data_IF_592639364792
#
_entry.id   IF_592639364792
#
_cell.length_a   1.000
_cell.length_b   1.000
_cell.length_c   1.000
_cell.angle_alpha   90.00
_cell.angle_beta   90.00
_cell.angle_gamma   90.00
#
_symmetry.space_group_name_H-M   'P 1'
#
loop_
_entity.id
_entity.type
_entity.pdbx_description
1 polymer ?
#
# COMPACT_ATOMS: atom_id res chain seq x y z
N UNK A 1 -7.21 29.42 -6.28
CA UNK A 1 -5.79 29.38 -5.50
C UNK A 1 -4.73 28.39 -6.06
N UNK A 2 -3.59 28.50 -5.13
CA UNK A 2 -2.68 27.61 -5.93
C UNK A 2 -2.14 26.97 -4.70
N UNK A 3 -1.95 25.74 -4.71
CA UNK A 3 -1.76 24.29 -4.36
C UNK A 3 -0.53 23.60 -4.47
N UNK A 4 0.12 23.49 -3.43
CA UNK A 4 1.68 22.51 -3.89
C UNK A 4 1.83 21.82 -2.57
N UNK A 5 3.36 21.37 -2.72
CA UNK A 5 3.50 20.04 -1.72
C UNK A 5 3.13 18.96 -1.46
N UNK A 6 2.50 18.05 -0.64
CA UNK A 6 2.55 16.96 -0.36
C UNK A 6 0.94 17.17 0.43
N UNK A 7 -0.08 16.57 -0.48
CA UNK A 7 -1.18 16.49 -0.11
C UNK A 7 -1.79 14.93 0.63
N UNK A 8 -2.34 14.66 1.34
CA UNK A 8 -2.55 13.07 2.07
C UNK A 8 -4.17 13.00 1.59
N UNK A 9 -4.57 12.25 0.93
CA UNK A 9 -6.08 11.22 0.53
C UNK A 9 -6.35 10.17 1.24
N UNK A 10 -6.97 10.63 2.69
CA UNK A 10 -7.49 8.80 3.32
C UNK A 10 -8.52 8.37 2.37
N UNK A 11 -8.58 7.13 2.45
CA UNK A 11 -9.32 6.10 1.53
C UNK A 11 -9.48 5.03 2.60
N UNK A 12 -10.77 4.82 2.54
CA UNK A 12 -11.14 3.91 3.93
C UNK A 12 -12.33 2.83 3.35
N UNK A 13 -13.26 3.20 2.09
CA UNK A 13 -13.70 2.66 1.17
C UNK A 13 -14.35 3.75 -0.10
N UNK A 14 -14.96 3.16 -1.27
CA UNK A 14 -15.86 3.67 -2.11
C UNK A 14 -16.97 4.35 -2.03
N UNK A 15 -17.51 3.75 -0.58
CA UNK A 15 -18.87 4.18 -0.42
C UNK A 15 -18.75 6.39 0.22
N UNK A 16 -20.08 6.77 -0.24
CA UNK A 16 -19.63 8.28 0.26
C UNK A 16 -19.43 8.47 1.44
N UNK A 17 -18.65 9.64 1.20
CA UNK A 17 -17.85 9.90 2.33
C UNK A 17 -16.75 9.20 3.30
N UNK A 18 -16.11 7.85 2.59
CA UNK A 18 -15.58 7.18 2.67
C UNK A 18 -13.76 7.51 2.26
N UNK A 19 -13.46 8.53 2.03
CA UNK A 19 -12.43 8.83 0.87
C UNK A 19 -12.37 10.31 1.21
N UNK A 20 -10.91 11.21 1.39
CA UNK A 20 -11.19 12.37 1.51
C UNK A 20 -11.27 13.28 -0.21
N UNK A 21 -12.05 14.60 0.14
CA UNK A 21 -11.53 15.31 -1.33
C UNK A 21 -11.67 16.69 -1.00
N UNK A 22 -10.72 17.45 -1.91
CA UNK A 22 -10.51 18.50 -1.94
C UNK A 22 -11.67 19.24 -2.47
N UNK A 23 -11.94 20.19 -1.99
CA UNK A 23 -13.27 21.14 -2.69
C UNK A 23 -12.90 22.14 -2.81
N UNK A 24 -13.09 22.79 -3.85
CA UNK A 24 -12.31 24.41 -4.56
C UNK A 24 -13.60 24.76 -4.76
N UNK A 25 -14.33 25.89 -4.24
CA UNK A 25 -15.36 26.24 -4.61
C UNK A 25 -15.29 27.43 -5.84
N UNK A 26 -13.85 27.71 -6.33
CA UNK A 26 -13.81 28.87 -7.24
C UNK A 26 -12.57 28.08 -8.44
N UNK A 27 -11.95 28.75 -8.68
CA UNK A 27 -10.90 28.18 -9.37
C UNK A 27 -9.56 27.59 -9.14
N UNK A 28 -9.24 26.45 -8.95
CA UNK A 28 -7.68 25.67 -8.87
C UNK A 28 -6.32 25.99 -9.65
N UNK A 29 -5.35 26.09 -9.07
CA UNK A 29 -4.27 25.60 -9.98
C UNK A 29 -3.44 24.45 -9.14
N UNK A 30 -3.30 23.43 -9.38
CA UNK A 30 -1.93 22.79 -8.79
C UNK A 30 -1.09 22.42 -9.75
N UNK A 31 0.19 23.27 -9.08
CA UNK A 31 1.29 22.28 -9.76
C UNK A 31 2.41 22.37 -8.47
N UNK A 32 3.45 21.26 -9.34
CA UNK A 32 4.31 20.33 -8.51
C UNK A 32 4.08 20.04 -6.53
N UNK A 33 2.93 19.83 -6.79
CA UNK A 33 2.49 19.03 -5.94
C UNK A 33 2.62 17.09 -5.85
N UNK A 34 2.99 16.80 -4.59
CA UNK A 34 3.11 15.03 -4.55
C UNK A 34 1.59 14.74 -3.93
N UNK A 35 0.95 13.97 -4.26
CA UNK A 35 -0.40 13.33 -3.65
C UNK A 35 0.13 12.02 -3.44
N UNK A 36 -0.80 11.84 -2.12
CA UNK A 36 -0.05 10.64 -1.11
C UNK A 36 -1.39 10.21 -1.04
N UNK A 37 -1.68 9.07 -1.36
CA UNK A 37 -2.95 7.92 -1.21
C UNK A 37 -2.93 7.18 0.15
N UNK A 38 -3.98 7.01 1.32
CA UNK A 38 -3.39 6.28 2.60
C UNK A 38 -4.57 5.64 2.46
N UNK A 39 -4.37 4.15 1.78
CA UNK A 39 -5.34 3.09 2.11
C UNK A 39 -5.94 2.51 3.50
N UNK A 40 -6.57 3.11 4.38
CA UNK A 40 -6.79 2.75 5.48
C UNK A 40 -7.70 1.33 5.79
N UNK A 41 -7.77 0.92 7.29
CA UNK A 41 -8.83 -0.43 7.23
C UNK A 41 -8.93 -1.42 6.38
N UNK A 42 -7.78 -1.57 6.13
CA UNK A 42 -7.48 -2.87 5.09
C UNK A 42 -8.20 -2.69 3.66
N UNK A 43 -8.93 -1.66 3.26
CA UNK A 43 -9.62 -1.05 1.77
C UNK A 43 -8.32 -1.37 0.76
N UNK A 44 -8.36 -2.44 0.00
CA UNK A 44 -7.79 -2.38 -1.19
C UNK A 44 -8.28 -2.49 -2.52
N UNK A 45 -7.93 -1.50 -2.60
CA UNK A 45 -8.51 -0.76 -4.77
C UNK A 45 -8.74 -2.05 -5.58
N UNK A 46 -10.18 -2.50 -6.28
CA UNK A 46 -9.99 -3.45 -7.12
C UNK A 46 -9.89 -2.65 -8.79
N UNK A 47 -9.62 -3.40 -9.37
CA UNK A 47 -9.67 -3.06 -11.18
C UNK A 47 -10.71 -2.24 -11.08
N UNK A 48 -10.32 -0.98 -11.90
CA UNK A 48 -11.76 0.11 -12.49
C UNK A 48 -11.90 0.67 -11.04
N UNK A 49 -11.87 0.35 -9.97
CA UNK A 49 -11.93 1.15 -9.12
C UNK A 49 -11.88 2.34 -9.50
N UNK A 50 -13.04 3.61 -8.79
CA UNK A 50 -13.08 5.37 -9.29
C UNK A 50 -12.89 5.80 -8.04
N UNK A 51 -11.49 6.72 -7.54
CA UNK A 51 -12.12 7.73 -6.23
C UNK A 51 -11.64 9.06 -6.53
N UNK A 52 -12.96 10.23 -6.41
CA UNK A 52 -12.46 11.12 -6.41
C UNK A 52 -12.69 12.03 -5.65
N UNK A 53 -11.02 12.89 -5.52
CA UNK A 53 -10.25 12.89 -4.52
C UNK A 53 -9.86 14.73 -4.68
N UNK A 54 -10.01 15.39 -5.74
CA UNK A 54 -10.44 16.53 -5.90
C UNK A 54 -11.40 17.15 -6.86
N UNK A 55 -12.16 18.18 -6.37
CA UNK A 55 -12.57 19.23 -7.54
C UNK A 55 -12.54 20.50 -7.40
N UNK A 56 -13.24 21.13 -8.59
CA UNK A 56 -12.82 22.61 -8.37
C UNK A 56 -14.29 22.96 -9.14
N UNK A 57 -15.24 23.94 -8.55
CA UNK A 57 -16.26 24.55 -9.31
C UNK A 57 -16.18 25.53 -10.43
N UNK A 58 -15.28 26.07 -9.91
CA UNK A 58 -14.22 26.67 -11.26
C UNK A 58 -13.43 25.83 -12.57
N UNK A 59 -12.77 26.96 -12.92
CA UNK A 59 -11.41 26.16 -14.16
C UNK A 59 -10.58 25.77 -13.21
N UNK A 60 -9.94 24.28 -13.19
CA UNK A 60 -9.28 23.35 -12.85
C UNK A 60 -7.96 23.70 -13.47
N UNK A 61 -6.33 23.80 -13.50
CA UNK A 61 -5.07 23.98 -14.10
C UNK A 61 -4.62 22.92 -13.26
N UNK A 62 -3.64 21.85 -14.15
CA UNK A 62 -3.07 20.74 -13.21
C UNK A 62 -2.25 20.85 -13.70
N UNK A 63 -0.49 21.17 -13.25
CA UNK A 63 0.37 21.31 -13.95
C UNK A 63 1.31 19.68 -13.68
N UNK A 64 2.59 19.55 -13.82
CA UNK A 64 3.23 18.08 -13.15
C UNK A 64 3.00 17.91 -11.65
N UNK A 65 2.44 16.48 -11.79
CA UNK A 65 1.85 16.30 -10.34
C UNK A 65 2.81 14.79 -10.03
N UNK A 66 3.15 14.99 -8.72
CA UNK A 66 3.76 13.53 -8.55
C UNK A 66 3.06 12.41 -7.38
N UNK A 67 2.90 10.94 -7.64
CA UNK A 67 1.57 10.45 -6.73
C UNK A 67 2.43 9.26 -6.19
N UNK A 68 2.13 8.75 -4.87
CA UNK A 68 2.55 8.18 -3.73
C UNK A 68 1.28 7.12 -3.14
N UNK A 69 1.82 6.01 -2.29
CA UNK A 69 0.54 5.45 -1.81
C UNK A 69 1.03 4.69 -0.96
N UNK A 70 0.48 4.18 0.08
CA UNK A 70 0.75 3.27 1.40
C UNK A 70 -1.03 2.42 1.70
N UNK A 71 0.04 1.76 2.60
CA UNK A 71 -1.59 0.64 2.73
C UNK A 71 -1.75 -0.23 1.74
N UNK A 72 -0.97 -0.58 0.80
CA UNK A 72 -1.36 -1.88 -0.42
C UNK A 72 0.43 -2.27 -1.20
N UNK A 73 0.38 -3.28 -1.22
CA UNK A 73 2.06 -3.96 -1.59
C UNK A 73 2.49 -3.27 -2.95
N UNK A 74 3.99 -3.02 -2.91
CA UNK A 74 4.43 -3.17 -3.86
C UNK A 74 4.10 -3.54 -5.02
N UNK A 75 3.42 -2.52 -6.31
CA UNK A 75 3.37 -3.28 -7.73
C UNK A 75 2.01 -2.81 -8.19
N UNK A 76 1.52 -2.27 -6.73
CA UNK A 76 0.01 -1.62 -7.50
C UNK A 76 0.36 -0.20 -8.80
N UNK A 77 -0.74 -0.57 -8.86
CA UNK A 77 -1.02 0.56 -10.52
C UNK A 77 -2.20 1.23 -10.79
N UNK A 78 -2.10 2.30 -10.43
CA UNK A 78 -3.09 2.91 -10.51
C UNK A 78 -3.21 4.30 -11.92
N UNK A 79 -3.88 5.37 -12.61
CA UNK A 79 -4.12 6.11 -13.36
C UNK A 79 -4.84 7.29 -12.78
N UNK A 80 -4.70 8.55 -13.68
CA UNK A 80 -5.31 9.53 -12.94
C UNK A 80 -6.17 10.62 -13.82
N UNK A 81 -7.68 10.67 -14.22
CA UNK A 81 -8.10 10.85 -15.16
C UNK A 81 -8.65 12.29 -14.63
N UNK A 82 -8.73 13.46 -15.46
CA UNK A 82 -9.58 14.53 -15.83
C UNK A 82 -10.55 15.09 -16.30
N UNK A 83 -11.42 15.05 -15.63
CA UNK A 83 -12.90 15.59 -16.27
C UNK A 83 -13.51 16.60 -15.58
N UNK A 84 -13.87 17.54 -16.45
CA UNK A 84 -14.41 18.93 -16.11
C UNK A 84 -14.59 19.70 -14.07
N UNK A 85 -12.76 19.83 -14.24
CA UNK A 85 -12.43 19.98 -12.55
C UNK A 85 -12.57 19.13 -11.87
N UNK A 86 -12.79 17.69 -12.18
CA UNK A 86 -12.82 17.06 -11.26
C UNK A 86 -11.62 16.01 -11.41
N UNK A 87 -10.41 15.76 -10.25
CA UNK A 87 -9.53 15.01 -10.35
C UNK A 87 -10.12 13.64 -10.04
N UNK A 88 -9.81 12.14 -10.86
CA UNK A 88 -10.18 11.02 -10.39
C UNK A 88 -8.97 9.94 -10.39
N UNK A 89 -8.42 9.10 -9.06
CA UNK A 89 -8.29 8.04 -9.27
C UNK A 89 -9.08 7.24 -9.74
N UNK A 90 -7.41 6.39 -10.65
CA UNK A 90 -8.78 5.22 -11.27
C UNK A 90 -7.67 3.64 -11.16
N UNK A 91 -7.87 2.49 -9.99
CA UNK A 91 -7.68 1.55 -10.38
C UNK A 91 -6.99 0.75 -11.25
N UNK A 92 -5.63 0.46 -11.76
CA UNK A 92 -5.37 -0.30 -13.03
C UNK A 92 -5.33 -2.29 -12.80
N UNK A 93 -5.01 -2.27 -11.60
CA UNK A 93 -4.62 -3.78 -10.85
C UNK A 93 -5.32 -3.52 -9.61
N UNK A 94 -5.86 -5.01 -9.55
CA UNK A 94 -5.90 -5.03 -8.05
C UNK A 94 -4.92 -5.01 -6.73
N UNK A 95 -4.83 -4.16 -5.81
CA UNK A 95 -4.39 -4.14 -4.74
C UNK A 95 -4.40 -5.11 -4.20
N UNK A 96 -2.81 -5.78 -3.78
CA UNK A 96 -2.60 -6.43 -3.04
C UNK A 96 -2.78 -6.10 -1.37
N UNK A 97 -2.70 -6.86 -0.21
CA UNK A 97 -2.10 -6.41 1.47
C UNK A 97 -0.67 -6.36 1.28
N UNK A 98 0.08 -5.44 1.90
CA UNK A 98 1.28 -5.19 2.09
C UNK A 98 1.37 -6.99 2.83
N UNK A 99 2.68 -7.64 2.32
CA UNK A 99 2.76 -9.09 2.77
C UNK A 99 3.07 -8.79 4.63
N UNK A 100 2.35 -9.73 5.32
CA UNK A 100 2.73 -9.46 6.71
C UNK A 100 4.16 -11.00 6.43
N UNK A 101 5.71 -10.48 6.21
CA UNK A 101 6.39 -10.90 6.42
C UNK A 101 5.93 -12.60 7.42
N UNK A 102 5.94 -13.40 6.75
CA UNK A 102 5.43 -14.73 7.56
C UNK A 102 6.18 -14.88 8.78
N UNK A 103 5.98 -14.47 10.06
CA UNK A 103 6.55 -14.78 10.98
C UNK A 103 6.25 -15.83 11.20
N UNK A 104 7.88 -16.63 10.98
CA UNK A 104 8.15 -17.76 11.55
C UNK A 104 7.48 -18.46 12.66
N UNK A 105 6.48 -19.53 12.22
CA UNK A 105 5.81 -19.74 13.49
C UNK A 105 6.17 -21.17 13.94
N UNK A 106 7.53 -20.84 15.01
CA UNK A 106 8.29 -22.21 15.36
C UNK A 106 7.14 -23.66 15.30
N UNK A 107 7.48 -24.23 14.28
CA UNK A 107 7.12 -25.82 14.70
C UNK A 107 7.87 -26.30 15.96
N UNK A 108 7.35 -26.48 17.28
CA UNK A 108 7.69 -26.69 18.03
C UNK A 108 8.53 -28.01 17.92
N UNK A 109 10.24 -27.67 17.31
CA UNK A 109 10.87 -28.40 17.46
C UNK A 109 11.19 -28.98 18.93
N UNK A 110 10.98 -30.35 19.18
CA UNK A 110 11.04 -30.72 20.36
C UNK A 110 12.70 -30.89 20.93
N UNK A 111 12.72 -29.92 21.77
CA UNK A 111 13.89 -29.24 22.25
C UNK A 111 15.04 -30.43 22.91
N UNK A 112 14.57 -31.99 23.34
CA UNK A 112 15.09 -32.84 23.06
C UNK A 112 15.20 -33.81 22.48
N UNK A 113 15.37 -33.35 21.02
CA UNK A 113 15.56 -33.72 19.59
C UNK A 113 17.38 -33.44 19.15
N UNK A 114 18.02 -34.80 19.05
CA UNK A 114 19.28 -34.05 17.89
C UNK A 114 18.80 -33.81 16.85
N UNK A 115 19.08 -32.91 15.92
CA UNK A 115 18.63 -32.35 14.96
C UNK A 115 19.97 -32.36 14.30
N UNK A 116 20.66 -32.30 14.19
CA UNK A 116 21.87 -32.04 13.37
C UNK A 116 22.73 -33.58 13.00
N UNK A 117 21.76 -34.54 13.91
CA UNK A 117 22.71 -36.22 13.94
C UNK A 117 23.94 -36.49 14.52
N UNK A 118 24.47 -35.67 15.64
CA UNK A 118 25.81 -35.65 16.14
C UNK A 118 25.73 -36.35 17.75
N UNK A 119 24.31 -36.60 18.16
CA UNK A 119 24.07 -37.50 19.12
C UNK A 119 24.17 -37.02 20.53
N UNK A 120 24.74 -35.54 20.53
CA UNK A 120 24.46 -34.75 21.32
C UNK A 120 23.40 -33.55 21.38
N UNK A 121 22.88 -33.12 22.68
CA UNK A 121 22.11 -31.90 22.67
C UNK A 121 22.85 -30.92 22.91
N UNK A 122 23.12 -30.21 22.25
CA UNK A 122 24.04 -28.81 22.00
C UNK A 122 23.56 -27.78 22.40
N UNK A 123 24.55 -26.66 21.65
CA UNK A 123 23.72 -25.41 20.97
C UNK A 123 24.20 -25.33 19.71
N UNK A 124 24.66 -26.26 18.73
CA UNK A 124 24.71 -26.01 17.46
C UNK A 124 23.47 -26.83 16.80
N UNK A 125 22.57 -27.42 17.60
CA UNK A 125 21.00 -28.11 17.57
C UNK A 125 19.89 -26.67 17.77
N UNK A 126 20.81 -26.04 18.18
CA UNK A 126 19.89 -24.69 18.39
C UNK A 126 20.15 -23.86 17.50
N UNK A 127 21.32 -24.08 16.81
CA UNK A 127 21.72 -22.90 15.68
C UNK A 127 21.53 -23.65 14.50
N UNK A 128 20.94 -25.15 14.16
CA UNK A 128 20.23 -25.86 13.04
C UNK A 128 18.75 -25.41 13.16
N UNK A 129 17.95 -25.06 14.31
CA UNK A 129 16.87 -24.61 14.36
C UNK A 129 16.46 -23.46 14.48
N UNK A 130 17.93 -22.71 14.62
CA UNK A 130 17.54 -20.98 14.26
C UNK A 130 17.56 -20.83 12.55
N UNK A 131 18.81 -21.81 12.08
CA UNK A 131 18.69 -21.70 10.54
C UNK A 131 17.83 -22.04 9.68
N UNK A 132 17.00 -23.28 10.15
CA UNK A 132 15.77 -23.35 9.71
C UNK A 132 14.72 -22.45 9.76
N UNK A 133 14.76 -21.82 10.46
CA UNK A 133 13.64 -20.94 10.42
C UNK A 133 13.40 -19.66 9.84
N UNK A 134 15.48 -19.34 9.61
CA UNK A 134 15.38 -18.15 8.12
C UNK A 134 15.50 -18.67 6.29
N UNK A 135 15.42 -20.35 6.45
CA UNK A 135 15.17 -20.75 5.14
C UNK A 135 13.85 -21.29 4.80
N UNK A 136 12.91 -21.02 5.52
CA UNK A 136 11.66 -21.33 5.02
C UNK A 136 10.86 -20.14 4.00
N UNK A 137 11.40 -19.54 2.87
CA UNK A 137 11.01 -18.94 1.58
C UNK A 137 11.83 -19.40 0.07
N UNK A 138 11.95 -20.20 0.02
CA UNK A 138 11.94 -20.29 -1.76
C UNK A 138 10.30 -20.19 -2.30
N UNK A 139 10.29 -18.63 -2.81
CA UNK A 139 9.25 -18.20 -3.79
C UNK A 139 9.41 -19.63 -4.71
N UNK A 140 8.44 -21.15 -4.61
CA UNK A 140 8.03 -21.64 -5.90
C UNK A 140 6.85 -20.87 -6.47
N UNK A 141 7.09 -20.24 -7.64
CA UNK A 141 6.80 -20.07 -8.76
C UNK A 141 5.40 -20.36 -8.84
#
# INVERSE_FOLDING_TARGET
TKIGGTIAIGVFDLGANKHGIIEVTGTADIQSATIHFVFQDGFLPKTDDQIPFFMAQGALTVGTLAFTYEGAAPGFQFDVMEEGGLLVFKAMNDAQPEGTEPTPRPTAINPKTDINGDKIIDANDLLEVMRNWYHVVPENN
#
